data_IF_426571102386
#
_entry.id   IF_426571102386
#
_cell.length_a   1.000
_cell.length_b   1.000
_cell.length_c   1.000
_cell.angle_alpha   90.00
_cell.angle_beta   90.00
_cell.angle_gamma   90.00
#
_symmetry.space_group_name_H-M   'P 1'
#
loop_
_entity.id
_entity.type
_entity.pdbx_description
1 polymer ?
#
# COMPACT_ATOMS: atom_id res chain seq x y z
N UNK A 1 -16.29 -19.35 50.31
CA UNK A 1 -15.80 -18.46 49.83
C UNK A 1 -15.83 -17.86 48.64
N UNK A 2 -16.04 -17.45 47.53
CA UNK A 2 -15.98 -17.37 46.45
C UNK A 2 -15.23 -16.41 45.71
N UNK A 3 -14.33 -16.25 45.23
CA UNK A 3 -13.52 -15.28 44.43
C UNK A 3 -14.18 -14.78 43.22
N UNK A 4 -14.48 -13.57 42.95
CA UNK A 4 -15.01 -12.92 42.08
C UNK A 4 -13.48 -13.45 40.57
N UNK A 5 -14.01 -13.65 39.73
CA UNK A 5 -13.46 -13.52 38.13
C UNK A 5 -13.38 -11.95 37.67
N UNK A 6 -12.58 -11.33 37.80
CA UNK A 6 -12.58 -9.95 36.58
C UNK A 6 -12.55 -10.63 35.50
N UNK A 7 -13.06 -10.16 34.67
CA UNK A 7 -13.50 -10.57 33.48
C UNK A 7 -12.02 -9.40 32.88
N UNK A 8 -11.87 -9.92 31.91
CA UNK A 8 -10.37 -8.95 31.56
C UNK A 8 -10.56 -7.98 30.61
N UNK A 9 -10.30 -6.69 30.92
CA UNK A 9 -9.93 -5.87 30.10
C UNK A 9 -9.68 -6.05 28.75
N UNK A 10 -10.04 -6.11 27.34
CA UNK A 10 -9.40 -6.33 26.26
C UNK A 10 -8.85 -4.55 26.09
N UNK A 11 -7.81 -4.95 26.48
CA UNK A 11 -6.73 -3.23 26.26
C UNK A 11 -7.10 -3.45 24.39
N UNK A 12 -8.49 -2.23 23.99
CA UNK A 12 -8.42 -1.65 22.47
C UNK A 12 -7.02 -0.92 22.48
N UNK A 13 -5.80 -1.68 22.52
CA UNK A 13 -4.71 -0.97 21.39
C UNK A 13 -5.22 -1.33 20.60
N UNK A 14 -4.98 -0.66 19.59
CA UNK A 14 -5.45 0.29 18.12
C UNK A 14 -3.95 -1.05 17.46
N UNK A 15 -4.94 -1.72 16.98
CA UNK A 15 -3.61 -2.24 15.82
C UNK A 15 -2.87 -1.75 14.98
N UNK A 16 -1.86 -1.24 15.77
CA UNK A 16 -0.64 -0.79 14.67
C UNK A 16 -0.34 -1.35 13.99
N UNK A 17 -0.31 0.00 12.20
CA UNK A 17 0.28 -0.42 11.14
C UNK A 17 1.64 -0.53 11.65
N UNK A 18 2.23 -1.79 11.34
CA UNK A 18 3.82 -2.22 11.16
C UNK A 18 4.63 -1.18 10.90
N UNK A 19 4.17 -0.92 9.72
CA UNK A 19 5.29 0.40 9.02
C UNK A 19 5.06 2.06 9.61
N UNK A 20 4.18 2.37 10.25
CA UNK A 20 3.57 3.78 10.26
C UNK A 20 4.37 4.09 11.36
N UNK A 21 4.68 5.59 10.94
CA UNK A 21 5.73 5.87 12.47
C UNK A 21 4.54 7.33 12.77
N UNK A 22 4.77 7.39 14.02
CA UNK A 22 4.23 8.55 14.83
C UNK A 22 5.47 9.82 15.41
N UNK A 23 6.68 9.35 14.91
CA UNK A 23 7.91 10.45 15.44
C UNK A 23 7.48 11.37 14.21
N UNK A 24 6.60 12.28 14.13
CA UNK A 24 6.20 13.17 12.73
C UNK A 24 5.84 14.45 13.32
N UNK A 25 6.97 15.30 12.04
CA UNK A 25 6.83 16.64 12.03
C UNK A 25 5.40 17.40 12.13
N UNK A 26 4.80 18.31 12.40
CA UNK A 26 3.21 18.73 12.90
C UNK A 26 2.31 18.91 11.44
N UNK A 27 3.12 19.04 10.35
CA UNK A 27 3.07 19.06 9.40
C UNK A 27 2.76 17.93 8.55
N UNK A 28 3.50 16.81 8.46
CA UNK A 28 3.08 15.50 8.07
C UNK A 28 1.84 14.74 8.96
N UNK A 29 1.84 14.89 10.29
CA UNK A 29 1.05 14.51 10.95
C UNK A 29 -0.57 14.92 10.81
N UNK A 30 -0.56 16.13 10.56
CA UNK A 30 -2.28 17.05 9.78
C UNK A 30 -2.38 16.51 8.69
N UNK A 31 -1.58 16.16 7.71
CA UNK A 31 -2.44 15.19 6.74
C UNK A 31 -3.54 14.10 6.68
N UNK A 32 -4.34 14.63 5.87
CA UNK A 32 -5.60 13.54 5.88
C UNK A 32 -5.56 12.37 5.04
N UNK A 33 -6.10 11.19 4.86
CA UNK A 33 -5.58 10.63 4.31
C UNK A 33 -5.54 10.46 2.40
N UNK A 34 -4.79 9.71 2.18
CA UNK A 34 -4.42 9.79 0.71
C UNK A 34 -5.44 9.79 0.10
N UNK A 35 -5.51 10.70 -0.97
CA UNK A 35 -6.51 10.61 -2.01
C UNK A 35 -6.90 9.53 -2.24
N UNK A 36 -8.38 9.03 -2.99
CA UNK A 36 -9.11 7.92 -3.40
C UNK A 36 -8.59 8.04 -5.36
N UNK A 37 -7.39 7.19 -5.81
CA UNK A 37 -7.42 7.41 -7.32
C UNK A 37 -8.56 6.63 -7.99
N UNK A 38 -8.85 7.09 -9.14
CA UNK A 38 -9.84 6.65 -9.94
C UNK A 38 -9.27 6.25 -11.39
N UNK A 39 -10.06 4.99 -11.80
CA UNK A 39 -9.82 4.51 -13.46
C UNK A 39 -10.69 4.41 -13.68
N UNK A 40 -10.86 5.04 -15.15
CA UNK A 40 -12.01 4.94 -16.40
C UNK A 40 -12.22 3.22 -16.69
N UNK A 41 -13.65 2.99 -16.88
CA UNK A 41 -14.44 1.68 -16.82
C UNK A 41 -13.39 1.24 -18.36
N UNK A 42 -13.06 0.06 -18.60
CA UNK A 42 -13.71 -1.52 -17.63
C UNK A 42 -13.51 -1.39 -16.37
N UNK A 43 -12.07 -0.86 -15.73
CA UNK A 43 -11.84 -1.14 -14.78
C UNK A 43 -12.16 -0.19 -13.54
N UNK A 44 -12.43 -0.39 -12.26
CA UNK A 44 -12.01 0.67 -11.12
C UNK A 44 -11.36 0.66 -9.89
N UNK A 45 -11.41 1.57 -9.02
CA UNK A 45 -11.00 1.47 -7.83
C UNK A 45 -12.12 1.95 -6.69
N UNK A 46 -12.58 1.97 -5.86
CA UNK A 46 -12.57 1.76 -4.37
C UNK A 46 -11.96 1.71 -3.12
N UNK A 47 -12.65 2.08 -2.07
CA UNK A 47 -11.79 1.98 -0.87
C UNK A 47 -12.56 0.59 -0.09
N UNK A 48 -11.41 0.09 0.17
CA UNK A 48 -11.89 -1.57 1.14
C UNK A 48 -12.70 -1.22 2.17
N UNK A 49 -13.47 -2.87 2.34
CA UNK A 49 -14.62 -2.10 3.90
C UNK A 49 -14.48 -3.48 4.25
N UNK A 50 -14.32 -3.31 5.90
CA UNK A 50 -14.41 -4.74 6.75
C UNK A 50 -14.70 -5.63 6.08
N UNK A 51 -15.74 -6.22 5.34
CA UNK A 51 -16.58 -7.27 4.59
C UNK A 51 -15.25 -7.85 3.28
N UNK A 52 -14.49 -7.04 3.35
CA UNK A 52 -13.64 -7.13 2.12
C UNK A 52 -12.55 -8.27 2.62
N UNK A 53 -12.35 -8.66 4.09
CA UNK A 53 -11.23 -9.58 4.92
C UNK A 53 -11.15 -10.73 4.68
N UNK A 54 -12.65 -11.35 4.26
CA UNK A 54 -12.35 -12.99 3.68
C UNK A 54 -11.44 -12.86 2.41
N UNK A 55 -11.96 -12.12 1.73
CA UNK A 55 -11.44 -11.72 0.17
C UNK A 55 -9.86 -11.52 -0.01
N UNK A 56 -9.27 -10.50 0.65
CA UNK A 56 -8.27 -10.19 0.85
C UNK A 56 -7.64 -11.31 1.39
N UNK A 57 -7.86 -12.16 2.69
CA UNK A 57 -7.23 -13.53 3.44
C UNK A 57 -6.84 -14.30 2.35
N UNK A 58 -7.80 -14.61 1.69
CA UNK A 58 -7.70 -15.66 0.38
C UNK A 58 -7.13 -15.47 -0.40
N UNK A 59 -7.06 -13.83 -1.10
CA UNK A 59 -6.07 -13.74 -1.95
C UNK A 59 -4.44 -13.45 -1.58
N UNK A 60 -4.10 -13.15 -0.28
CA UNK A 60 -2.67 -12.87 -0.06
C UNK A 60 -2.49 -14.62 0.56
N UNK A 61 -3.28 -15.60 0.84
CA UNK A 61 -2.51 -16.46 0.69
C UNK A 61 -2.18 -17.54 -0.39
N UNK A 62 -2.40 -16.90 -1.83
CA UNK A 62 -2.10 -17.50 -2.55
C UNK A 62 -0.29 -17.53 -2.81
N UNK A 63 -0.04 -18.69 -3.41
CA UNK A 63 1.32 -18.85 -3.03
C UNK A 63 2.29 -17.34 -3.42
N UNK A 64 1.71 -16.64 -4.79
CA UNK A 64 2.32 -15.86 -5.18
C UNK A 64 2.49 -14.37 -4.78
N UNK A 65 1.20 -14.32 -3.97
CA UNK A 65 1.10 -13.18 -2.92
C UNK A 65 2.02 -13.02 -1.65
N UNK A 66 1.79 -14.67 -1.19
CA UNK A 66 2.42 -14.87 0.09
C UNK A 66 3.78 -14.57 0.46
N UNK A 67 4.34 -15.32 -1.23
CA UNK A 67 6.17 -14.93 -1.25
C UNK A 67 6.38 -13.65 -1.52
N UNK A 68 5.36 -12.22 -2.06
CA UNK A 68 5.73 -10.74 -2.22
C UNK A 68 5.37 -10.39 -0.86
N UNK A 69 4.10 -10.28 -0.61
CA UNK A 69 3.90 -9.80 0.73
C UNK A 69 4.10 -9.90 2.06
N UNK A 70 4.46 -11.50 2.31
CA UNK A 70 4.08 -11.91 3.37
C UNK A 70 3.05 -11.63 4.48
N UNK A 71 1.63 -11.51 3.93
CA UNK A 71 0.39 -11.02 4.61
C UNK A 71 -0.40 -11.80 4.45
N UNK A 72 0.12 -13.34 4.25
CA UNK A 72 -0.66 -14.53 4.27
C UNK A 72 -1.84 -14.68 6.05
N UNK A 73 -2.19 -13.49 6.10
CA UNK A 73 -3.02 -13.67 7.29
C UNK A 73 -4.33 -14.29 7.31
N UNK A 74 -4.73 -14.81 8.54
CA UNK A 74 -6.55 -14.99 8.61
C UNK A 74 -7.26 -13.92 8.46
N UNK A 75 -8.44 -14.07 7.83
CA UNK A 75 -9.39 -13.31 7.76
C UNK A 75 -9.61 -11.66 9.25
N UNK A 76 -9.52 -12.52 10.43
CA UNK A 76 -9.26 -11.48 11.46
C UNK A 76 -8.35 -10.45 11.56
N UNK A 77 -6.78 -11.06 11.12
CA UNK A 77 -6.21 -10.00 10.94
C UNK A 77 -5.98 -9.23 10.13
N UNK A 78 -6.50 -9.42 8.50
CA UNK A 78 -6.85 -8.69 7.51
C UNK A 78 -7.95 -7.66 8.66
N UNK A 79 -9.31 -7.98 9.01
CA UNK A 79 -10.20 -7.26 9.35
C UNK A 79 -9.69 -6.35 10.49
N UNK A 80 -8.50 -6.61 10.96
CA UNK A 80 -7.93 -5.71 12.54
C UNK A 80 -7.35 -4.47 11.23
N UNK A 81 -6.64 -5.38 10.55
CA UNK A 81 -5.50 -4.57 9.39
C UNK A 81 -6.19 -3.23 8.47
N UNK A 82 -7.23 -3.71 8.06
CA UNK A 82 -8.24 -2.84 7.43
C UNK A 82 -8.83 -2.03 8.33
N UNK A 83 -9.43 -1.92 9.56
CA UNK A 83 -9.56 -0.82 10.58
C UNK A 83 -8.72 -0.09 10.96
N UNK A 84 -7.72 -0.38 10.89
CA UNK A 84 -6.47 0.63 11.40
C UNK A 84 -6.57 1.49 10.10
N UNK A 85 -5.96 0.99 8.61
CA UNK A 85 -6.09 1.95 8.08
C UNK A 85 -7.51 2.91 7.62
N UNK A 86 -8.62 2.21 7.90
CA UNK A 86 -9.71 3.29 7.64
C UNK A 86 -9.89 4.23 9.02
N UNK A 87 -9.68 3.65 9.71
CA UNK A 87 -9.53 4.94 11.52
C UNK A 87 -8.60 6.08 11.25
N UNK A 88 -6.79 5.34 10.20
CA UNK A 88 -6.38 6.38 10.21
C UNK A 88 -6.06 7.68 9.21
N UNK A 89 -4.89 7.83 9.28
CA UNK A 89 -4.36 8.65 7.71
C UNK A 89 -3.13 8.33 7.20
N UNK A 90 -2.80 7.05 7.71
CA UNK A 90 -1.16 6.87 7.28
C UNK A 90 -1.47 6.22 5.85
N UNK A 91 -2.38 5.43 5.24
CA UNK A 91 -2.59 4.20 4.23
C UNK A 91 -4.32 4.53 3.90
N UNK A 92 -4.56 4.19 2.68
CA UNK A 92 -5.62 3.77 2.11
C UNK A 92 -5.62 2.40 1.24
N UNK A 93 -6.58 1.41 1.98
CA UNK A 93 -6.92 0.21 1.21
C UNK A 93 -7.38 0.18 0.16
N UNK A 94 -7.45 0.05 -1.01
CA UNK A 94 -8.43 -0.48 -2.05
C UNK A 94 -8.55 -1.24 -3.09
N UNK A 95 -9.69 -1.76 -3.50
CA UNK A 95 -9.94 -2.02 -4.13
C UNK A 95 -9.70 -2.36 -5.77
N UNK A 96 -9.43 -2.76 -6.35
CA UNK A 96 -9.45 -2.61 -7.81
C UNK A 96 -9.82 -3.74 -8.58
N UNK A 97 -11.00 -3.41 -9.53
CA UNK A 97 -11.99 -4.32 -10.02
C UNK A 97 -11.66 -3.98 -11.57
N UNK A 98 -12.35 -4.88 -12.64
CA UNK A 98 -12.15 -5.18 -14.45
C UNK A 98 -13.66 -5.45 -14.28
N UNK A 99 -14.10 -5.53 -15.28
CA UNK A 99 -15.72 -5.41 -15.80
C UNK A 99 -16.32 -5.69 -14.62
N UNK A 100 -15.84 -4.96 -12.95
CA UNK A 100 -16.81 -5.03 -12.39
C UNK A 100 -16.59 -6.31 -10.97
N UNK A 101 -15.60 -6.77 -11.96
CA UNK A 101 -14.73 -8.67 -10.70
C UNK A 101 -13.99 -7.70 -10.25
N UNK A 102 -13.50 -7.74 -8.94
CA UNK A 102 -12.91 -7.33 -7.83
C UNK A 102 -11.75 -8.51 -8.10
N UNK A 103 -10.27 -8.23 -8.25
CA UNK A 103 -8.88 -8.89 -8.62
C UNK A 103 -7.93 -7.93 -7.68
N UNK A 104 -7.95 -6.83 -7.28
CA UNK A 104 -7.09 -6.47 -7.19
C UNK A 104 -6.58 -5.46 -5.43
N UNK A 105 -5.58 -5.58 -4.80
CA UNK A 105 -5.68 -5.01 -3.63
C UNK A 105 -4.22 -3.85 -4.04
N UNK A 106 -4.58 -2.64 -3.55
CA UNK A 106 -3.84 -1.45 -3.82
C UNK A 106 -3.66 -0.84 -2.26
N UNK A 107 -2.66 -0.38 -1.66
CA UNK A 107 -2.75 0.56 -0.49
C UNK A 107 -1.59 1.78 -0.99
N UNK A 108 -2.30 2.96 -1.03
CA UNK A 108 -1.66 3.81 -1.25
C UNK A 108 -1.73 4.66 -0.02
N UNK A 109 -0.58 5.15 0.17
CA UNK A 109 -0.11 5.53 1.91
C UNK A 109 1.18 7.00 1.67
N UNK A 110 1.55 7.73 2.66
CA UNK A 110 1.87 8.81 2.69
C UNK A 110 3.44 8.28 3.25
N UNK A 111 4.25 8.08 2.35
CA UNK A 111 5.88 7.66 2.11
C UNK A 111 6.41 8.84 3.64
N UNK A 112 6.12 10.00 4.17
CA UNK A 112 6.59 10.38 4.87
C UNK A 112 6.10 9.77 6.59
N UNK A 113 4.88 9.26 6.27
CA UNK A 113 4.53 8.42 7.68
C UNK A 113 4.91 6.99 7.57
N UNK A 114 5.69 6.44 6.13
CA UNK A 114 5.67 5.30 6.53
C UNK A 114 7.16 5.07 6.77
N UNK A 115 8.04 3.89 7.07
CA UNK A 115 9.07 3.78 7.78
C UNK A 115 10.22 4.14 6.96
N UNK A 116 9.93 3.77 5.46
CA UNK A 116 11.11 4.31 4.20
C UNK A 116 11.08 5.77 4.58
N UNK A 117 10.70 6.63 4.87
CA UNK A 117 11.26 7.73 4.88
C UNK A 117 12.48 8.26 6.16
N UNK A 118 12.95 6.66 6.28
CA UNK A 118 14.21 6.85 7.20
C UNK A 118 15.33 6.67 5.73
N UNK A 119 15.58 6.00 4.78
CA UNK A 119 15.71 5.70 3.87
C UNK A 119 16.31 7.09 2.39
N UNK A 120 15.65 7.92 2.75
CA UNK A 120 15.31 8.68 1.74
C UNK A 120 15.29 10.37 2.37
N UNK A 121 15.23 11.39 1.60
CA UNK A 121 14.93 12.44 1.82
C UNK A 121 13.70 12.94 1.67
N UNK A 122 12.67 12.23 2.77
CA UNK A 122 10.79 12.60 2.23
C UNK A 122 10.65 13.75 2.48
N UNK A 123 10.08 13.92 1.15
CA UNK A 123 8.42 14.95 0.95
C UNK A 123 7.65 14.79 1.71
N UNK A 124 6.97 15.87 2.50
CA UNK A 124 5.55 15.78 3.25
C UNK A 124 4.33 14.97 2.37
N UNK A 125 4.40 15.30 0.99
CA UNK A 125 3.55 15.07 0.20
C UNK A 125 4.04 13.59 -0.74
N UNK A 126 5.25 12.86 -0.51
CA UNK A 126 5.57 11.77 -1.18
C UNK A 126 4.35 10.39 -0.61
N UNK A 127 3.75 10.30 -2.03
CA UNK A 127 3.12 8.94 -1.91
C UNK A 127 3.83 7.84 -2.30
N UNK A 128 3.48 6.66 -1.72
CA UNK A 128 4.06 5.28 -1.79
C UNK A 128 2.87 4.58 -1.94
N UNK A 129 3.51 3.49 -3.06
CA UNK A 129 1.99 2.69 -3.79
C UNK A 129 2.46 1.15 -3.21
N UNK A 130 1.39 0.27 -2.77
CA UNK A 130 1.81 -1.06 -3.15
C UNK A 130 0.19 -1.79 -3.78
N UNK A 131 0.79 -2.78 -4.64
CA UNK A 131 -0.39 -3.30 -5.51
C UNK A 131 -0.08 -4.95 -5.26
N UNK A 132 -1.36 -5.56 -5.13
CA UNK A 132 -1.23 -6.89 -5.52
C UNK A 132 -2.82 -7.21 -6.57
N UNK A 133 -2.05 -8.50 -7.88
CA UNK A 133 -3.25 -9.06 -8.59
C UNK A 133 -3.68 -10.68 -7.72
N UNK A 134 -5.00 -10.74 -7.32
CA UNK A 134 -5.25 -11.41 -6.94
C UNK A 134 -4.91 -12.97 -7.84
N UNK A 135 -5.36 -12.70 -9.13
CA UNK A 135 -5.09 -13.69 -10.64
C UNK A 135 -3.77 -13.89 -11.10
N UNK A 136 -2.44 -14.37 -10.76
CA UNK A 136 -1.67 -14.57 -11.38
C UNK A 136 -1.39 -15.12 -13.24
N UNK A 137 -2.75 -15.36 -13.46
CA UNK A 137 -2.57 -15.27 -15.10
C UNK A 137 -2.91 -13.69 -15.94
N UNK A 138 -3.53 -13.37 -15.08
CA UNK A 138 -3.51 -11.61 -15.20
C UNK A 138 -2.12 -10.74 -15.13
N UNK A 139 -1.39 -11.14 -13.82
CA UNK A 139 0.10 -11.08 -13.58
C UNK A 139 0.58 -11.26 -14.91
N UNK A 140 0.92 -12.04 -15.22
CA UNK A 140 1.30 -13.02 -16.31
C UNK A 140 0.89 -12.25 -17.54
N UNK A 141 -0.30 -11.57 -18.11
CA UNK A 141 -0.14 -11.22 -19.12
C UNK A 141 -0.30 -9.70 -19.13
N UNK A 142 0.22 -9.17 -18.11
CA UNK A 142 0.51 -7.45 -18.07
C UNK A 142 -0.06 -6.84 -17.26
N UNK A 143 -0.90 -7.39 -17.01
CA UNK A 143 -2.06 -6.55 -16.28
C UNK A 143 -1.05 -5.05 -15.44
N UNK A 144 -0.26 -5.59 -14.57
CA UNK A 144 0.76 -4.54 -14.07
C UNK A 144 1.02 -3.75 -14.27
N UNK A 145 2.19 -3.27 -15.70
CA UNK A 145 2.18 -2.56 -16.68
C UNK A 145 0.97 -1.74 -17.36
N UNK A 146 -0.07 -2.19 -17.30
CA UNK A 146 -0.97 -1.73 -18.34
C UNK A 146 -1.80 -0.86 -17.35
N UNK A 147 -2.13 -1.35 -16.16
CA UNK A 147 -2.68 -0.23 -14.97
C UNK A 147 -1.83 0.36 -14.47
N UNK A 148 -0.94 -0.35 -13.69
CA UNK A 148 0.04 1.14 -13.21
C UNK A 148 0.31 2.26 -13.67
N UNK A 149 0.65 2.94 -14.82
CA UNK A 149 0.77 4.38 -15.41
C UNK A 149 -0.68 4.54 -15.44
N UNK A 150 -1.84 4.14 -15.25
CA UNK A 150 -2.85 4.87 -15.03
C UNK A 150 -2.90 5.49 -13.86
N UNK A 151 -2.99 4.41 -12.63
CA UNK A 151 -3.40 4.52 -11.25
C UNK A 151 -2.20 6.35 -10.79
N UNK A 152 -0.55 6.02 -11.31
CA UNK A 152 -0.01 6.50 -11.08
C UNK A 152 0.08 8.23 -11.64
N UNK A 153 -0.60 8.26 -13.09
CA UNK A 153 -1.69 9.28 -13.73
C UNK A 153 -2.70 10.11 -12.49
N UNK A 154 -3.55 8.73 -11.92
CA UNK A 154 -4.54 9.63 -11.16
C UNK A 154 -4.25 10.10 -9.92
N UNK A 155 -3.35 9.32 -9.45
CA UNK A 155 -2.42 9.74 -7.98
C UNK A 155 -2.09 10.87 -8.28
N UNK A 156 -0.59 11.64 -8.93
CA UNK A 156 -0.53 12.60 -9.33
C UNK A 156 -1.41 13.46 -9.58
N UNK A 157 -2.58 13.60 -10.11
CA UNK A 157 -3.78 14.49 -10.25
C UNK A 157 -4.25 14.73 -9.17
N UNK A 158 -4.76 13.84 -8.37
CA UNK A 158 -5.49 13.74 -7.16
C UNK A 158 -4.60 14.47 -6.42
N UNK A 159 -3.52 14.49 -6.33
CA UNK A 159 -2.44 15.33 -5.11
C UNK A 159 -1.63 16.08 -5.49
N UNK A 160 -1.60 16.77 -6.39
CA UNK A 160 -0.98 17.84 -7.22
C UNK A 160 0.55 18.44 -6.38
N UNK A 161 0.73 18.59 -4.86
CA UNK A 161 1.99 19.03 -4.36
C UNK A 161 2.27 17.11 -4.10
N UNK A 162 2.41 16.25 -4.18
CA UNK A 162 2.90 15.07 -4.30
C UNK A 162 4.18 15.06 -6.09
N UNK A 163 5.28 14.91 -5.87
CA UNK A 163 6.14 15.65 -6.59
C UNK A 163 6.93 13.79 -7.17
N UNK A 164 6.26 12.58 -6.45
CA UNK A 164 7.18 11.49 -6.68
C UNK A 164 6.16 10.11 -5.81
N UNK A 165 6.29 9.26 -6.21
CA UNK A 165 5.66 7.97 -6.06
C UNK A 165 6.37 6.99 -5.49
N UNK A 166 6.58 6.57 -4.20
CA UNK A 166 7.40 5.39 -3.91
C UNK A 166 7.51 4.21 -4.41
N UNK A 167 8.05 3.55 -4.21
CA UNK A 167 8.25 1.56 -4.63
C UNK A 167 9.53 0.98 -3.53
N UNK A 168 9.05 0.02 -3.17
CA UNK A 168 10.06 -0.80 -2.24
C UNK A 168 9.50 -2.50 -1.87
N UNK A 169 9.71 -2.45 -3.35
CA UNK A 169 9.73 -4.25 -3.52
C UNK A 169 11.02 -4.59 -2.31
N UNK A 170 10.79 -6.61 -2.21
CA UNK A 170 11.60 -7.33 -1.99
C UNK A 170 12.63 -6.85 -2.66
N UNK A 171 14.09 -7.31 -2.15
CA UNK A 171 15.16 -6.74 -3.26
C UNK A 171 15.39 -8.18 -3.89
N UNK A 172 14.62 -9.22 -3.48
CA UNK A 172 14.60 -10.72 -4.27
C UNK A 172 13.52 -10.25 -5.21
N UNK A 173 12.53 -9.42 -5.04
CA UNK A 173 11.46 -9.58 -6.11
C UNK A 173 11.98 -8.75 -7.74
N UNK A 174 12.59 -9.80 -8.73
CA UNK A 174 13.35 -9.05 -9.45
C UNK A 174 12.19 -8.76 -10.81
N UNK A 175 10.70 -9.24 -10.38
CA UNK A 175 9.87 -8.54 -11.58
C UNK A 175 8.92 -7.32 -10.89
N UNK A 176 8.86 -7.28 -9.97
CA UNK A 176 8.92 -5.73 -9.73
C UNK A 176 9.69 -4.80 -9.83
N UNK A 177 10.90 -5.15 -9.22
CA UNK A 177 12.01 -4.28 -10.05
C UNK A 177 12.15 -4.17 -11.07
N UNK A 178 12.79 -4.91 -12.26
CA UNK A 178 12.32 -4.52 -13.46
C UNK A 178 11.07 -4.20 -13.83
N UNK A 179 10.19 -3.66 -13.17
CA UNK A 179 8.71 -2.82 -13.98
C UNK A 179 8.93 -1.36 -13.17
N UNK A 180 9.39 -1.44 -12.33
CA UNK A 180 9.98 0.06 -11.60
C UNK A 180 10.95 0.72 -12.51
N UNK A 181 12.40 -0.16 -13.29
CA UNK A 181 13.12 0.36 -14.04
C UNK A 181 12.23 0.53 -15.00
N UNK A 182 11.89 0.08 -15.76
CA UNK A 182 11.02 -0.29 -16.85
C UNK A 182 9.70 1.08 -16.91
N UNK A 183 9.47 1.13 -16.29
CA UNK A 183 8.14 2.39 -15.63
C UNK A 183 9.06 3.85 -15.38
N UNK A 184 10.34 3.82 -15.40
CA UNK A 184 11.64 4.97 -15.39
C UNK A 184 11.57 5.49 -14.51
N UNK A 185 11.68 4.39 -13.20
CA UNK A 185 12.00 5.09 -12.04
C UNK A 185 13.50 4.53 -11.11
N UNK A 186 13.65 5.96 -10.77
CA UNK A 186 15.31 6.09 -10.16
C UNK A 186 15.13 5.23 -8.74
N UNK A 187 16.50 4.10 -8.69
CA UNK A 187 16.81 3.52 -7.83
C UNK A 187 17.63 4.53 -6.99
N UNK A 188 17.20 4.21 -5.63
CA UNK A 188 17.52 4.71 -4.64
C UNK A 188 18.26 3.84 -3.57
N UNK A 189 18.33 2.82 -3.68
CA UNK A 189 19.38 1.99 -3.17
C UNK A 189 18.58 0.22 -2.47
N UNK A 190 19.03 -0.69 -1.72
CA UNK A 190 18.83 -1.84 -1.57
C UNK A 190 18.80 -1.32 0.21
N UNK A 191 18.03 -1.57 0.91
CA UNK A 191 17.61 -0.80 2.56
C UNK A 191 17.86 -1.84 3.11
N UNK A 192 18.17 -2.43 4.26
CA UNK A 192 18.04 -3.51 5.71
C UNK A 192 16.59 -2.61 6.01
N UNK A 193 15.50 -3.45 6.67
CA UNK A 193 14.53 -2.97 7.74
C UNK A 193 14.29 -3.82 8.48
N UNK A 194 13.37 -4.15 9.85
CA UNK A 194 13.69 -4.53 10.45
C UNK A 194 13.09 -5.69 10.57
N UNK A 195 12.91 -6.16 9.40
CA UNK A 195 12.51 -7.69 8.62
C UNK A 195 12.30 -8.33 7.62
N UNK A 196 13.00 -7.06 6.30
CA UNK A 196 13.29 -7.42 5.24
C UNK A 196 14.25 -6.58 4.80
N UNK A 197 14.96 -6.58 3.50
CA UNK A 197 15.74 -6.06 2.75
C UNK A 197 14.91 -5.63 1.54
N UNK A 198 14.47 -4.50 1.56
CA UNK A 198 13.58 -3.59 0.18
C UNK A 198 14.75 -3.19 -0.97
N UNK A 199 14.47 -3.22 -1.95
CA UNK A 199 14.80 -2.30 -3.38
C UNK A 199 14.17 -0.30 -3.20
N UNK A 200 14.40 0.05 -2.93
CA UNK A 200 13.44 1.60 -3.12
C UNK A 200 14.10 2.29 -3.91
N UNK A 201 12.52 2.27 -5.09
CA UNK A 201 12.76 3.06 -6.29
C UNK A 201 11.50 4.55 -5.90
N UNK A 202 11.98 5.68 -6.66
CA UNK A 202 10.77 6.64 -6.84
C UNK A 202 10.49 6.83 -8.00
N UNK A 203 9.15 6.98 -8.24
CA UNK A 203 9.15 7.59 -10.02
C UNK A 203 8.64 9.17 -9.55
N UNK A 204 9.84 9.89 -10.32
CA UNK A 204 9.08 11.44 -10.25
C UNK A 204 7.83 11.73 -10.79
N UNK A 205 7.03 13.24 -10.91
CA UNK A 205 5.90 13.31 -11.10
C UNK A 205 6.54 13.91 -12.72
N UNK A 206 5.69 13.66 -14.16
CA UNK A 206 5.93 14.09 -15.30
C UNK A 206 5.84 15.55 -15.16
N UNK A 207 6.88 16.06 -15.17
CA UNK A 207 7.47 17.72 -15.78
C UNK A 207 6.42 18.09 -16.18
N UNK A 208 5.79 19.05 -15.77
CA UNK A 208 4.77 19.85 -16.74
C UNK A 208 5.48 20.67 -17.37
N UNK A 209 5.63 20.70 -18.58
CA UNK A 209 6.78 22.21 -19.48
C UNK A 209 5.97 23.21 -19.05
N UNK A 210 6.59 23.73 -18.48
CA UNK A 210 6.22 25.25 -18.43
C UNK A 210 5.71 26.28 -19.69
#
# INVERSE_FOLDING_TARGET
MTKPTSAGQADDALVRLARERFDLPDQVRRLARPPVPSLEPPYGLRVAQLTDAEMLAEWMNRPHLAAAWEYDWPASRWRQHLNAQLEGTYSLPLIGSWHGTDGGYLELYWAAKDLISHYYDADPYDLGLHAAIADLSKVNRGFGPLLLPRIVASVFANEPRCRRIMFDPDHRNTATRRLCEWAGCKFLGEHDTTNRRMALYALEAPTTAA
#
